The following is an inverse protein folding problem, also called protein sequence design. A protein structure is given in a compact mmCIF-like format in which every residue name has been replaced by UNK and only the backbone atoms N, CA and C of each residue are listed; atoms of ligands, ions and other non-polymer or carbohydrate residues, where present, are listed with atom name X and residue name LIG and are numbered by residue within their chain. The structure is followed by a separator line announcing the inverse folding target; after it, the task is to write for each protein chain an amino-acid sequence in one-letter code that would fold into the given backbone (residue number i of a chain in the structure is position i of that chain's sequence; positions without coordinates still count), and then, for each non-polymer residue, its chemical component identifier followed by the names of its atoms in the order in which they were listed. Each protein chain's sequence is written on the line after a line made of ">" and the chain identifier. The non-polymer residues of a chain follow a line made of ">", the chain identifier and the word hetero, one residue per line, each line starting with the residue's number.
data_IF_536005134542
#
_entry.id   IF_536005134542
#
_cell.length_a   1.000
_cell.length_b   1.000
_cell.length_c   1.000
_cell.angle_alpha   90.00
_cell.angle_beta   90.00
_cell.angle_gamma   90.00
#
_symmetry.space_group_name_H-M   'P 1'
#
loop_
_entity.id
_entity.type
_entity.pdbx_description
1 polymer ?
#
# COMPACT_ATOMS: atom_id res chain seq x y z
N UNK A 1 25.09 32.37 16.38
CA UNK A 1 25.77 31.56 16.40
C UNK A 1 25.98 30.37 15.24
N UNK A 2 27.07 30.39 14.77
CA UNK A 2 27.48 29.44 13.66
C UNK A 2 27.87 27.94 14.27
N UNK A 3 27.17 27.23 13.28
CA UNK A 3 27.56 25.66 13.37
C UNK A 3 29.02 25.46 13.19
N UNK A 4 29.55 24.94 13.71
CA UNK A 4 31.51 24.13 13.18
C UNK A 4 31.16 23.05 11.86
N UNK A 5 31.79 24.03 10.82
CA UNK A 5 32.47 23.00 9.74
C UNK A 5 32.51 21.75 10.16
N UNK A 6 32.06 20.22 9.21
CA UNK A 6 32.43 19.26 9.19
C UNK A 6 33.38 18.76 9.21
N UNK A 7 34.40 17.68 9.45
CA UNK A 7 35.81 17.38 9.57
C UNK A 7 35.47 16.90 8.25
N UNK A 8 36.75 16.58 7.25
CA UNK A 8 36.94 15.95 6.22
C UNK A 8 36.23 14.04 6.40
N UNK A 9 36.69 14.01 7.25
CA UNK A 9 36.18 11.91 7.40
C UNK A 9 34.67 12.26 8.08
N UNK A 10 33.97 13.13 8.36
CA UNK A 10 32.68 13.59 8.49
C UNK A 10 31.93 13.18 7.21
N UNK A 11 32.13 14.13 6.60
CA UNK A 11 31.51 15.00 5.18
C UNK A 11 31.66 13.64 3.73
N UNK A 12 32.88 12.73 4.25
CA UNK A 12 33.28 11.97 3.10
C UNK A 12 31.93 10.80 3.82
N UNK A 13 31.73 10.35 5.11
CA UNK A 13 30.76 9.25 5.64
C UNK A 13 29.33 9.97 5.36
N UNK A 14 29.13 11.28 5.57
CA UNK A 14 27.85 11.74 5.20
C UNK A 14 27.41 11.51 3.75
N UNK A 15 28.22 11.79 2.80
CA UNK A 15 28.11 11.35 1.33
C UNK A 15 27.81 9.99 0.91
N UNK A 16 28.71 9.38 1.84
CA UNK A 16 28.55 7.62 1.41
C UNK A 16 27.00 7.14 2.17
N UNK A 17 26.86 8.08 3.41
CA UNK A 17 25.34 7.41 3.98
C UNK A 17 24.32 8.09 2.92
N UNK A 18 24.39 8.90 2.25
CA UNK A 18 23.62 9.87 1.83
C UNK A 18 23.45 9.15 0.46
N UNK A 19 24.47 8.56 -0.03
CA UNK A 19 24.53 7.66 -1.50
C UNK A 19 24.15 6.05 -1.35
N UNK A 20 24.37 5.70 -0.24
CA UNK A 20 23.78 4.72 0.16
C UNK A 20 21.87 4.58 0.31
N UNK A 21 21.71 5.52 0.70
CA UNK A 21 20.16 5.65 1.06
C UNK A 21 19.36 5.50 -0.59
N UNK A 22 20.25 6.03 -1.74
CA UNK A 22 19.54 5.80 -2.72
C UNK A 22 19.52 4.31 -3.33
N UNK A 23 20.27 3.76 -2.86
CA UNK A 23 20.32 1.73 -3.75
C UNK A 23 19.14 1.81 -3.36
N UNK A 24 18.62 0.89 -4.14
CA UNK A 24 17.56 -0.10 -4.10
C UNK A 24 17.28 -1.48 -2.51
N UNK A 25 18.64 -1.86 -2.20
CA UNK A 25 18.97 -3.04 -1.39
C UNK A 25 18.87 -2.54 -0.51
N UNK A 26 18.75 -0.63 -0.10
CA UNK A 26 19.15 -0.12 1.59
C UNK A 26 17.61 -0.25 2.17
N UNK A 27 17.85 -0.98 3.61
CA UNK A 27 17.01 -1.31 4.54
C UNK A 27 15.93 -0.16 4.74
N UNK A 28 16.34 1.59 4.70
CA UNK A 28 15.87 2.25 5.39
C UNK A 28 14.25 2.21 3.95
N UNK A 29 15.40 2.20 2.99
CA UNK A 29 14.34 2.28 1.62
C UNK A 29 13.24 1.18 1.14
N UNK A 30 13.28 -0.05 1.69
CA UNK A 30 12.56 -1.15 2.11
C UNK A 30 11.80 -1.27 3.32
N UNK A 31 11.93 -0.84 4.30
CA UNK A 31 11.10 -0.37 5.67
C UNK A 31 10.26 0.88 5.10
N UNK A 32 10.49 2.02 3.96
CA UNK A 32 9.79 3.09 3.57
C UNK A 32 8.70 2.30 2.50
N UNK A 33 8.76 1.53 1.95
CA UNK A 33 8.45 1.08 0.66
C UNK A 33 7.35 0.20 0.99
N UNK A 34 7.48 -0.31 1.98
CA UNK A 34 6.74 -1.52 3.03
C UNK A 34 5.48 -0.83 3.85
N UNK A 35 5.70 0.17 4.34
CA UNK A 35 4.86 1.43 4.95
C UNK A 35 4.15 2.21 3.97
N UNK A 36 4.32 2.41 2.81
CA UNK A 36 3.94 3.02 1.72
C UNK A 36 2.81 1.76 1.08
N UNK A 37 2.63 0.70 1.17
CA UNK A 37 1.98 -0.51 0.65
C UNK A 37 1.61 -0.50 1.45
N UNK A 38 1.30 -0.62 2.80
CA UNK A 38 0.61 -0.98 4.18
C UNK A 38 -0.27 0.13 4.08
N UNK A 39 -0.19 1.34 4.02
CA UNK A 39 -0.97 2.44 4.06
C UNK A 39 -2.25 2.20 2.55
N UNK A 40 -1.48 1.99 1.49
CA UNK A 40 -2.11 2.10 0.63
C UNK A 40 -3.11 0.53 0.59
N UNK A 41 -2.67 -0.49 1.26
CA UNK A 41 -3.89 -1.39 1.72
C UNK A 41 -5.17 -0.81 2.65
N UNK A 42 -4.54 -0.11 3.63
CA UNK A 42 -5.42 0.61 4.03
C UNK A 42 -6.23 1.33 3.34
N UNK A 43 -5.72 2.04 2.74
CA UNK A 43 -6.73 2.54 1.86
C UNK A 43 -8.15 2.32 1.52
N UNK A 44 -7.58 1.06 0.73
CA UNK A 44 -8.48 -0.17 0.29
C UNK A 44 -9.73 0.00 1.05
N UNK A 45 -9.21 -0.75 2.26
CA UNK A 45 -10.07 -0.71 3.07
C UNK A 45 -11.03 0.09 4.36
N UNK A 46 -10.17 0.66 4.45
CA UNK A 46 -10.97 1.89 5.61
C UNK A 46 -11.19 2.67 4.80
N UNK A 47 -10.24 3.32 4.12
CA UNK A 47 -10.73 4.42 2.80
C UNK A 47 -9.64 5.67 3.50
N UNK A 48 -9.23 6.72 2.71
CA UNK A 48 -8.48 7.21 2.68
C UNK A 48 -7.88 7.91 4.01
N UNK A 49 -8.87 8.50 4.10
CA UNK A 49 -9.18 9.62 5.90
C UNK A 49 -8.67 8.55 6.45
N UNK A 50 -9.60 7.77 7.00
CA UNK A 50 -9.04 6.78 8.44
C UNK A 50 -7.38 5.99 7.96
N UNK A 51 -7.23 5.89 6.92
CA UNK A 51 -5.91 5.52 6.96
C UNK A 51 -4.48 6.46 7.05
N UNK A 52 -5.16 7.73 6.97
CA UNK A 52 -4.14 8.90 7.68
C UNK A 52 -4.08 8.93 9.08
N UNK A 53 -4.60 8.90 9.85
CA UNK A 53 -5.11 8.73 11.57
C UNK A 53 -4.00 7.51 11.94
N UNK A 54 -3.86 6.63 10.82
CA UNK A 54 -3.19 5.47 11.98
C UNK A 54 -1.85 5.41 11.05
N UNK A 55 -1.04 6.51 10.58
CA UNK A 55 -0.29 6.76 9.26
C UNK A 55 1.29 6.23 9.95
N UNK A 56 1.87 5.36 9.61
CA UNK A 56 3.30 4.69 10.24
C UNK A 56 4.06 5.56 10.13
N UNK A 57 4.84 5.39 11.52
CA UNK A 57 6.33 6.41 11.51
C UNK A 57 6.57 6.18 10.30
N UNK A 58 7.46 7.52 10.52
CA UNK A 58 8.63 7.83 9.70
C UNK A 58 7.73 8.36 8.17
N UNK A 59 6.75 8.52 7.85
CA UNK A 59 5.67 8.84 6.77
C UNK A 59 5.32 10.06 6.40
N UNK A 60 4.99 10.65 7.93
CA UNK A 60 4.14 12.03 8.17
C UNK A 60 4.62 13.15 7.28
N UNK A 61 6.25 13.23 7.14
CA UNK A 61 6.89 14.30 6.00
C UNK A 61 6.27 14.41 5.30
N UNK A 62 5.38 13.20 4.36
CA UNK A 62 4.46 13.04 3.04
C UNK A 62 3.13 13.09 2.72
N UNK A 63 2.76 13.08 4.19
CA UNK A 63 0.88 12.93 4.62
C UNK A 63 0.45 13.58 3.32
N UNK A 64 0.68 14.78 2.50
CA UNK A 64 -0.44 15.11 1.61
C UNK A 64 -0.15 14.60 0.54
N UNK A 65 1.27 13.64 -0.14
CA UNK A 65 1.45 13.24 -1.31
C UNK A 65 0.68 11.67 -0.85
N UNK A 66 1.12 11.14 0.01
CA UNK A 66 -0.07 9.78 0.54
C UNK A 66 -1.13 9.90 0.43
N UNK A 67 -1.79 11.03 0.98
CA UNK A 67 -3.32 11.32 0.90
C UNK A 67 -3.64 11.09 -1.03
N UNK A 68 -3.17 11.97 -1.80
CA UNK A 68 -3.68 11.94 -3.15
C UNK A 68 -3.32 10.74 -3.53
N UNK A 69 -1.98 10.00 -3.55
CA UNK A 69 -1.12 9.26 -4.03
C UNK A 69 -2.82 7.85 -3.44
N UNK A 70 -3.19 7.76 -2.18
CA UNK A 70 -4.57 7.07 -1.99
C UNK A 70 -5.62 6.87 -2.35
N UNK A 71 -6.18 9.04 -2.75
CA UNK A 71 -7.40 8.76 -3.36
C UNK A 71 -7.16 8.27 -4.55
N UNK A 72 -5.91 8.67 -5.67
CA UNK A 72 -6.23 8.18 -6.74
C UNK A 72 -5.98 6.28 -6.61
N UNK A 73 -5.66 5.40 -5.81
CA UNK A 73 -5.47 4.41 -6.03
C UNK A 73 -6.56 3.48 -5.77
N UNK A 74 -7.60 4.68 -4.87
CA UNK A 74 -9.51 3.78 -4.50
C UNK A 74 -10.00 4.11 -5.77
N UNK A 75 -9.68 5.48 -6.18
CA UNK A 75 -10.43 5.52 -7.32
C UNK A 75 -10.32 4.66 -8.55
N UNK A 76 -8.58 4.10 -8.79
CA UNK A 76 -8.70 3.32 -9.80
C UNK A 76 -9.45 2.10 -9.66
N UNK A 77 -9.14 1.83 -8.13
CA UNK A 77 -10.04 -0.05 -7.68
C UNK A 77 -11.06 0.22 -7.91
N UNK A 78 -11.86 1.12 -7.33
CA UNK A 78 -13.33 1.33 -7.53
C UNK A 78 -13.84 1.54 -9.26
N UNK A 79 -12.67 2.08 -10.33
CA UNK A 79 -13.22 2.16 -11.80
C UNK A 79 -12.73 0.49 -11.89
N UNK A 80 -11.65 -0.10 -11.11
CA UNK A 80 -11.54 -1.59 -12.01
C UNK A 80 -12.42 -2.50 -11.36
N UNK A 81 -13.38 -2.13 -10.44
CA UNK A 81 -13.96 -2.77 -10.10
C UNK A 81 -15.57 -2.79 -10.61
N UNK A 82 -15.97 -1.53 -10.67
CA UNK A 82 -16.42 -1.29 -11.79
C UNK A 82 -17.00 -1.85 -13.50
N UNK A 83 -15.64 -2.12 -13.67
CA UNK A 83 -15.67 -2.54 -15.44
C UNK A 83 -15.46 -3.84 -15.47
N UNK A 84 -14.89 -4.58 -14.30
CA UNK A 84 -14.87 -5.56 -14.46
C UNK A 84 -15.67 -6.90 -13.14
N UNK A 85 -16.05 -6.45 -12.44
CA UNK A 85 -17.08 -7.19 -11.86
C UNK A 85 -18.14 -7.48 -12.51
N UNK A 86 -19.19 -7.47 -13.49
CA UNK A 86 -19.75 -8.40 -13.82
C UNK A 86 -19.49 -9.73 -14.60
N UNK A 87 -18.20 -9.38 -15.07
CA UNK A 87 -17.20 -10.40 -15.52
C UNK A 87 -16.49 -11.78 -14.49
N UNK A 88 -16.74 -11.10 -13.61
CA UNK A 88 -16.26 -11.74 -12.60
C UNK A 88 -17.44 -12.56 -11.77
N UNK A 89 -18.45 -11.74 -11.80
CA UNK A 89 -20.12 -11.86 -11.17
C UNK A 89 -20.57 -13.32 -11.87
N UNK A 90 -20.12 -13.38 -13.35
CA UNK A 90 -20.70 -14.71 -14.30
C UNK A 90 -19.56 -15.73 -14.29
N UNK A 91 -18.42 -15.43 -13.95
CA UNK A 91 -17.61 -16.44 -13.25
C UNK A 91 -17.80 -17.24 -12.34
N UNK A 92 -18.09 -16.44 -10.84
CA UNK A 92 -18.04 -16.77 -10.22
C UNK A 92 -19.94 -17.27 -10.03
N UNK A 93 -20.57 -17.20 -10.46
CA UNK A 93 -21.94 -18.09 -11.12
C UNK A 93 -21.75 -19.36 -10.89
N UNK A 94 -20.93 -19.67 -12.48
CA UNK A 94 -20.93 -20.76 -12.95
C UNK A 94 -20.19 -21.96 -11.65
N UNK A 95 -19.30 -21.50 -11.04
CA UNK A 95 -18.66 -22.19 -9.92
C UNK A 95 -19.37 -22.55 -8.71
N UNK A 96 -20.46 -21.63 -8.12
CA UNK A 96 -21.08 -21.32 -7.34
C UNK A 96 -22.39 -22.37 -7.49
N UNK A 97 -23.09 -22.01 -8.06
CA UNK A 97 -24.24 -22.91 -8.87
C UNK A 97 -24.37 -24.68 -8.81
N UNK A 98 -23.10 -25.22 -9.49
CA UNK A 98 -22.91 -26.62 -9.26
C UNK A 98 -22.72 -27.50 -7.78
N UNK A 99 -21.94 -25.95 -6.86
CA UNK A 99 -21.88 -26.52 -5.15
C UNK A 99 -23.27 -26.22 -4.61
N UNK A 100 -23.85 -25.61 -4.99
CA UNK A 100 -25.85 -25.52 -3.82
C UNK A 100 -26.18 -26.67 -4.53
N UNK A 101 -26.00 -26.99 -5.87
CA UNK A 101 -27.14 -28.35 -6.56
C UNK A 101 -26.66 -29.80 -5.98
N UNK A 102 -25.57 -29.89 -4.84
CA UNK A 102 -25.02 -30.96 -4.24
C UNK A 102 -24.97 -30.99 -2.50
N UNK A 103 -25.46 -29.54 -2.46
CA UNK A 103 -25.44 -29.18 -0.55
C UNK A 103 -27.24 -29.68 -0.53
N UNK A 104 -28.17 -29.30 -1.53
CA UNK A 104 -29.59 -29.39 -1.44
C UNK A 104 -30.08 -31.26 -1.41
N UNK A 105 -29.08 -31.94 -1.89
CA UNK A 105 -29.54 -33.49 -2.15
C UNK A 105 -29.00 -34.34 -1.04
N UNK A 106 -28.09 -33.69 -0.16
CA UNK A 106 -28.01 -34.08 1.12
C UNK A 106 -28.84 -34.05 2.57
N UNK A 107 -29.98 -33.34 2.27
CA UNK A 107 -30.73 -32.90 3.31
C UNK A 107 -32.20 -33.78 3.20
N UNK A 108 -32.64 -34.64 2.95
CA UNK A 108 -33.91 -35.65 2.58
C UNK A 108 -33.28 -36.82 2.86
N UNK A 109 -33.26 -37.19 4.59
CA UNK A 109 -33.51 -38.82 4.96
C UNK A 109 -33.63 -38.39 6.58
#
# INVERSE_FOLDING_TARGET
>A
MGLAALSSENTASLVGQLQNIAKKENCVRSVIDQRIHLYLKCCFVLGVQRSLLDLPGGLTLIEAELAELGQKFVSLTQHNQQVFAPYYTEILKTLISPAQTLATKGGSL
#
